data_IF_439489387286
#
_entry.id   IF_439489387286
#
_cell.length_a   1.000
_cell.length_b   1.000
_cell.length_c   1.000
_cell.angle_alpha   90.00
_cell.angle_beta   90.00
_cell.angle_gamma   90.00
#
_symmetry.space_group_name_H-M   'P 1'
#
loop_
_entity.id
_entity.type
_entity.pdbx_description
1 polymer ?
#
# COMPACT_ATOMS: atom_id res chain seq x y z
N UNK A 1 -2.08 15.46 2.33
CA UNK A 1 -2.67 14.54 2.49
C UNK A 1 -2.50 13.38 0.87
N UNK A 2 -2.00 11.73 0.99
CA UNK A 2 -1.78 11.08 -0.09
C UNK A 2 -2.98 10.44 -0.28
N UNK A 3 -3.21 10.07 -1.69
CA UNK A 3 -4.66 9.12 -2.30
C UNK A 3 -3.62 7.70 -1.54
N UNK A 4 -4.00 6.81 -1.27
CA UNK A 4 -3.10 5.63 -0.77
C UNK A 4 -4.22 4.18 -0.87
N UNK A 5 -3.44 3.57 -2.12
CA UNK A 5 -4.88 2.47 -2.54
C UNK A 5 -3.82 1.18 -2.19
N UNK A 6 -4.44 0.58 -1.58
CA UNK A 6 -3.78 -1.03 -1.55
C UNK A 6 -4.92 -2.13 -1.91
N UNK A 7 -4.15 -2.63 -3.43
CA UNK A 7 -5.09 -3.95 -3.86
C UNK A 7 -4.67 -5.08 -3.13
N UNK A 8 -4.01 -5.06 -2.15
CA UNK A 8 -3.96 -6.74 -1.34
C UNK A 8 -5.10 -6.82 -0.31
N UNK A 9 -6.10 -7.34 -0.60
CA UNK A 9 -6.87 -7.65 0.14
C UNK A 9 -6.70 -8.44 1.69
N UNK A 10 -6.23 -8.95 1.68
CA UNK A 10 -5.42 -9.10 2.60
C UNK A 10 -4.32 -8.82 3.63
N UNK A 11 -4.39 -7.77 3.13
CA UNK A 11 -3.32 -7.18 4.32
C UNK A 11 -3.82 -6.13 5.68
N UNK A 12 -3.34 -6.66 6.38
CA UNK A 12 -3.57 -6.05 7.65
C UNK A 12 -3.89 -4.63 7.60
N UNK A 13 -3.03 -3.41 7.08
CA UNK A 13 -3.44 -2.26 6.72
C UNK A 13 -4.51 -1.58 5.75
N UNK A 14 -4.91 -2.90 5.48
CA UNK A 14 -6.04 -2.73 4.15
C UNK A 14 -7.47 -2.68 4.77
N UNK A 15 -7.83 -1.13 4.83
CA UNK A 15 -9.70 -1.14 4.80
C UNK A 15 -10.49 -0.49 3.68
N UNK A 16 -10.94 -1.33 3.27
CA UNK A 16 -11.88 -0.84 1.93
C UNK A 16 -10.86 -0.37 0.72
N UNK A 17 -9.81 -0.84 0.56
CA UNK A 17 -8.61 -0.52 -0.28
C UNK A 17 -7.98 0.60 -0.02
N UNK A 18 -8.61 1.15 1.20
CA UNK A 18 -7.45 2.50 1.86
C UNK A 18 -6.35 1.83 2.59
N UNK A 19 -5.53 2.04 2.58
CA UNK A 19 -4.16 1.66 3.33
C UNK A 19 -4.04 2.46 4.43
N UNK A 20 -4.33 1.80 5.66
CA UNK A 20 -4.65 2.83 7.08
C UNK A 20 -3.05 2.89 7.71
N UNK A 21 -1.94 2.49 7.24
CA UNK A 21 -0.69 2.00 7.93
C UNK A 21 -0.46 3.87 8.18
N UNK A 22 0.63 4.14 9.42
CA UNK A 22 0.92 5.36 9.79
C UNK A 22 2.14 5.52 9.03
N UNK A 23 2.94 4.88 8.48
CA UNK A 23 4.00 4.77 8.10
C UNK A 23 4.14 3.91 6.98
N UNK A 24 4.53 3.88 5.58
CA UNK A 24 4.83 3.19 4.46
C UNK A 24 6.62 3.33 4.30
N UNK A 25 7.11 2.39 4.03
CA UNK A 25 8.52 1.76 3.70
C UNK A 25 8.66 1.30 2.07
N UNK A 26 9.41 1.95 1.55
CA UNK A 26 9.53 1.39 0.01
C UNK A 26 11.10 1.60 -0.19
N UNK A 27 11.36 0.02 -0.15
CA UNK A 27 13.06 -0.46 -0.63
C UNK A 27 13.24 0.45 -2.51
N UNK A 28 14.53 0.13 -2.53
CA UNK A 28 15.05 0.17 -3.48
C UNK A 28 14.70 -0.24 -4.88
N UNK A 29 14.03 -1.45 -4.93
CA UNK A 29 13.68 -2.22 -5.69
C UNK A 29 11.61 -2.22 -5.69
N UNK A 30 11.48 -0.84 -5.11
CA UNK A 30 9.67 -0.72 -5.35
C UNK A 30 9.08 -1.42 -4.27
N UNK A 31 9.71 -2.78 -3.21
CA UNK A 31 8.87 -3.50 -2.63
C UNK A 31 9.00 -2.23 -1.22
N UNK A 32 7.27 -3.00 -0.90
CA UNK A 32 6.55 -1.85 0.01
C UNK A 32 6.65 -2.99 1.20
N UNK A 33 7.51 -2.72 1.94
CA UNK A 33 8.17 -3.92 2.87
C UNK A 33 7.47 -3.40 4.42
N UNK A 34 6.56 -2.45 4.68
CA UNK A 34 5.59 -1.94 5.28
C UNK A 34 3.91 -3.35 5.35
N UNK A 35 3.76 -3.96 4.22
CA UNK A 35 3.22 -4.90 3.68
C UNK A 35 2.99 -6.10 4.88
N UNK A 36 2.06 -6.32 5.31
CA UNK A 36 1.86 -7.52 6.46
C UNK A 36 0.40 -7.93 6.06
N UNK A 37 0.83 -9.59 6.04
CA UNK A 37 -0.83 -10.03 5.94
C UNK A 37 -1.76 -10.51 6.66
N UNK A 38 -2.91 -10.64 6.74
CA UNK A 38 -3.65 -10.79 7.59
C UNK A 38 -4.42 -12.01 7.70
N UNK A 39 -4.15 -13.07 8.19
CA UNK A 39 -5.05 -14.39 7.85
C UNK A 39 -5.89 -14.78 8.14
N UNK A 40 -6.41 -13.83 9.20
CA UNK A 40 -8.20 -13.65 9.74
C UNK A 40 -8.81 -13.60 8.58
N UNK A 41 -8.03 -12.41 7.66
CA UNK A 41 -8.83 -11.72 6.27
C UNK A 41 -8.90 -13.04 5.16
N UNK A 42 -8.03 -13.70 4.86
CA UNK A 42 -7.90 -14.64 3.87
C UNK A 42 -9.16 -15.56 4.24
N UNK A 43 -9.60 -16.04 5.75
CA UNK A 43 -10.53 -16.75 5.41
C UNK A 43 -12.07 -16.13 5.16
N UNK A 44 -12.36 -14.63 5.72
CA UNK A 44 -13.65 -13.93 5.34
C UNK A 44 -13.71 -14.17 4.23
N UNK A 45 -12.67 -13.86 3.04
CA UNK A 45 -12.32 -13.62 1.52
C UNK A 45 -13.23 -14.54 0.81
N UNK A 46 -13.09 -16.08 1.43
CA UNK A 46 -13.48 -17.02 0.53
C UNK A 46 -15.19 -17.22 1.01
N UNK A 47 -16.07 -16.32 1.85
CA UNK A 47 -17.47 -16.41 2.09
C UNK A 47 -18.00 -15.17 1.88
N UNK A 48 -17.52 -14.29 1.59
CA UNK A 48 -17.94 -12.84 1.39
C UNK A 48 -17.74 -12.03 -0.05
N UNK A 49 -19.00 -12.49 -0.74
CA UNK A 49 -19.39 -11.36 -1.70
C UNK A 49 -20.13 -10.20 -1.18
N UNK A 50 -19.03 -9.73 -0.30
CA UNK A 50 -19.23 -8.46 0.46
C UNK A 50 -18.82 -7.21 0.05
N UNK A 51 -20.04 -6.11 0.05
CA UNK A 51 -20.51 -4.85 -0.57
C UNK A 51 -19.56 -3.94 -0.31
N UNK A 52 -18.82 -3.14 -1.87
CA UNK A 52 -17.75 -2.23 -1.60
C UNK A 52 -18.01 -1.14 -0.64
N UNK A 53 -17.85 -1.40 0.72
CA UNK A 53 -17.70 -0.36 1.65
C UNK A 53 -16.48 0.62 1.15
N UNK A 54 -17.39 1.66 0.48
CA UNK A 54 -16.49 3.14 0.21
C UNK A 54 -14.82 3.55 0.78
N UNK A 55 -14.11 3.58 0.50
CA UNK A 55 -12.76 3.88 0.78
C UNK A 55 -12.96 5.68 1.41
N UNK A 56 -13.45 5.61 2.80
CA UNK A 56 -13.92 6.73 3.57
C UNK A 56 -12.55 6.87 4.44
N UNK A 57 -11.25 6.18 4.37
CA UNK A 57 -10.32 6.10 5.63
C UNK A 57 -9.23 6.97 4.82
N UNK A 58 -8.81 8.57 5.70
CA UNK A 58 -8.14 9.24 5.63
C UNK A 58 -7.14 9.25 6.27
N UNK A 59 -5.83 9.00 6.15
CA UNK A 59 -4.97 8.68 7.50
C UNK A 59 -3.59 9.85 6.53
N UNK A 60 -2.91 10.80 7.83
CA UNK A 60 -1.77 11.03 7.19
C UNK A 60 -0.60 9.93 7.36
N UNK A 61 -0.36 9.27 6.41
CA UNK A 61 1.17 8.61 6.33
C UNK A 61 2.29 8.91 5.59
N UNK A 62 3.20 8.99 6.86
CA UNK A 62 4.07 8.83 5.98
C UNK A 62 4.87 7.98 5.23
N UNK A 63 5.71 8.59 4.32
CA UNK A 63 6.48 7.27 2.96
C UNK A 63 7.71 7.56 3.24
N UNK A 64 8.18 6.95 3.74
CA UNK A 64 9.77 6.59 3.35
C UNK A 64 10.25 5.74 2.05
N UNK A 65 11.33 6.50 1.44
CA UNK A 65 11.09 5.74 0.31
C UNK A 65 12.80 5.53 -0.46
N UNK A 66 13.38 4.79 -0.82
CA UNK A 66 14.92 4.66 -1.18
C UNK A 66 14.88 4.27 -2.73
N UNK A 67 13.57 3.80 -2.21
CA UNK A 67 13.81 3.65 -4.01
C UNK A 67 14.62 5.11 -5.11
N UNK A 68 15.11 4.80 -6.69
CA UNK A 68 15.73 5.86 -6.96
C UNK A 68 14.49 6.20 -8.57
N UNK A 69 13.89 7.27 -7.77
CA UNK A 69 12.69 7.42 -8.99
C UNK A 69 12.19 8.90 -8.59
N UNK A 70 11.78 9.11 -9.46
CA UNK A 70 11.38 10.91 -9.81
C UNK A 70 10.54 11.47 -8.65
N UNK A 71 10.22 10.28 -7.63
CA UNK A 71 9.35 10.51 -6.96
C UNK A 71 9.66 10.75 -5.10
N UNK A 72 11.16 10.33 -5.54
CA UNK A 72 11.88 9.91 -4.68
C UNK A 72 12.88 11.69 -3.91
N UNK A 73 12.48 12.29 -2.71
CA UNK A 73 13.46 13.37 -2.18
C UNK A 73 13.84 13.58 -1.26
N UNK A 74 14.83 13.46 -1.08
CA UNK A 74 15.66 12.98 0.28
C UNK A 74 15.20 11.83 1.06
N UNK A 75 15.10 11.11 0.31
CA UNK A 75 14.09 9.69 1.37
C UNK A 75 13.08 9.45 1.46
N UNK A 76 11.78 10.80 0.96
CA UNK A 76 10.93 11.01 1.37
C UNK A 76 9.96 10.93 -0.05
N UNK A 77 9.05 9.95 0.13
CA UNK A 77 8.19 9.99 -1.49
C UNK A 77 7.27 10.93 -1.31
N UNK A 78 7.62 12.27 -2.99
CA UNK A 78 6.56 13.46 -2.55
C UNK A 78 5.12 12.72 -3.73
N UNK A 79 4.99 11.84 -3.85
CA UNK A 79 4.27 11.41 -5.18
C UNK A 79 2.08 11.82 -3.74
N UNK A 80 1.68 12.29 -5.14
CA UNK A 80 -0.09 12.43 -4.13
C UNK A 80 -0.75 11.24 -4.11
N UNK A 81 -0.22 10.38 -5.11
CA UNK A 81 -1.31 9.21 -5.37
C UNK A 81 -0.33 7.73 -5.18
N UNK A 82 -0.66 6.98 -4.75
CA UNK A 82 0.33 5.32 -4.11
C UNK A 82 -0.11 4.29 -4.36
N UNK A 83 -0.42 3.38 -5.16
CA UNK A 83 -1.16 2.12 -5.24
C UNK A 83 0.26 1.08 -4.72
N UNK A 84 -0.18 0.45 -3.57
CA UNK A 84 0.19 -1.06 -3.44
C UNK A 84 -0.45 -2.36 -3.94
N UNK A 85 0.10 -3.21 -4.62
CA UNK A 85 0.18 -4.17 -5.15
C UNK A 85 0.65 -5.38 -5.11
N UNK A 86 0.57 -7.01 -5.69
CA UNK A 86 1.14 -8.00 -5.67
C UNK A 86 0.48 -8.97 -5.88
N UNK A 87 1.35 -9.98 -6.99
CA UNK A 87 0.89 -11.15 -7.32
C UNK A 87 0.65 -12.10 -6.41
N UNK A 88 1.87 -12.21 -5.21
CA UNK A 88 1.32 -12.84 -4.21
C UNK A 88 1.28 -12.40 -3.08
N UNK A 89 0.66 -13.73 -1.84
CA UNK A 89 0.91 -12.94 -0.23
C UNK A 89 2.30 -12.55 0.14
N UNK A 90 3.29 -12.97 -0.40
CA UNK A 90 4.71 -12.47 0.40
C UNK A 90 5.65 -11.03 -0.62
N UNK A 91 5.18 -10.85 -1.96
CA UNK A 91 5.52 -9.35 -2.56
C UNK A 91 4.62 -8.75 -2.60
N UNK A 92 4.93 -7.13 -2.28
CA UNK A 92 4.33 -5.96 -1.94
C UNK A 92 5.04 -5.08 -2.65
N UNK A 93 4.64 -4.42 -3.91
CA UNK A 93 4.81 -3.39 -4.68
C UNK A 93 4.68 -1.78 -4.78
N UNK A 94 5.04 -0.99 -4.81
CA UNK A 94 4.38 0.44 -4.56
C UNK A 94 4.30 0.32 -6.62
N UNK A 95 3.20 0.58 -7.30
CA UNK A 95 3.01 0.88 -8.33
C UNK A 95 3.27 2.41 -9.06
N UNK A 96 3.96 3.18 -8.08
CA UNK A 96 4.50 4.70 -7.78
C UNK A 96 5.79 4.85 -8.18
N UNK A 97 6.35 4.25 -9.21
CA UNK A 97 7.18 4.46 -9.89
C UNK A 97 7.33 4.76 -10.83
N UNK A 98 8.48 5.99 -11.07
CA UNK A 98 8.78 6.70 -12.42
C UNK A 98 10.54 6.35 -12.54
N UNK A 99 11.47 5.80 -13.28
CA UNK A 99 12.87 5.93 -12.79
C UNK A 99 12.90 7.21 -13.12
N UNK A 100 13.82 7.57 -12.35
CA UNK A 100 14.80 8.73 -12.39
C UNK A 100 15.99 9.06 -13.91
#
# INVERSE_FOLDING_TARGET
MKDLKCGLKNCKYNKGYCCCAKQIAVDNLTECVTYEPDNTKRKSMFEAGTDFIPANYNVDTKISCSAKCLFNKDNVCIANGITVMGDSDKEASCLTFVKA
#
